data_IF_548661876489
#
_entry.id   IF_548661876489
#
_cell.length_a   1.000
_cell.length_b   1.000
_cell.length_c   1.000
_cell.angle_alpha   90.00
_cell.angle_beta   90.00
_cell.angle_gamma   90.00
#
_symmetry.space_group_name_H-M   'P 1'
#
loop_
_entity.id
_entity.type
_entity.pdbx_description
1 polymer ?
#
# COMPACT_ATOMS: atom_id res chain seq x y z
N UNK A 1 87.56 92.48 68.95
CA UNK A 1 87.66 91.79 68.15
C UNK A 1 87.13 89.92 68.59
N UNK A 2 86.87 89.53 69.39
CA UNK A 2 86.57 88.28 69.14
C UNK A 2 84.70 88.29 69.02
N UNK A 3 84.14 89.49 69.14
CA UNK A 3 82.36 89.29 69.04
C UNK A 3 82.35 89.47 67.63
N UNK A 4 82.75 89.82 66.88
CA UNK A 4 82.65 90.25 65.58
C UNK A 4 82.48 88.75 64.92
N UNK A 5 83.98 88.27 64.52
CA UNK A 5 84.18 86.99 64.23
C UNK A 5 82.73 85.45 64.63
N UNK A 6 82.53 85.87 66.04
CA UNK A 6 81.38 84.92 66.77
C UNK A 6 79.97 85.43 65.67
N UNK A 7 79.90 86.38 65.25
CA UNK A 7 78.27 87.05 64.57
C UNK A 7 78.94 86.78 62.86
N UNK A 8 79.89 86.26 62.60
CA UNK A 8 80.05 86.03 60.83
C UNK A 8 79.80 84.76 60.80
N UNK A 9 80.67 83.96 61.75
CA UNK A 9 80.81 82.55 61.90
C UNK A 9 79.14 81.78 62.18
N UNK A 10 78.31 82.72 62.50
CA UNK A 10 76.80 82.59 63.63
C UNK A 10 76.11 82.45 61.77
N UNK A 11 76.17 83.59 61.25
CA UNK A 11 75.47 84.08 60.36
C UNK A 11 75.86 82.92 59.01
N UNK A 12 76.94 82.62 59.10
CA UNK A 12 77.45 81.44 58.06
C UNK A 12 77.12 80.27 57.92
N UNK A 13 77.18 79.68 59.51
CA UNK A 13 76.59 78.68 60.43
C UNK A 13 75.15 78.62 59.97
N UNK A 14 74.26 79.83 59.92
CA UNK A 14 72.61 79.95 59.89
C UNK A 14 72.48 79.60 58.35
N UNK A 15 73.06 80.24 57.34
CA UNK A 15 72.69 79.69 55.78
C UNK A 15 73.56 78.64 55.47
N UNK A 16 74.60 77.96 55.98
CA UNK A 16 74.79 76.54 55.57
C UNK A 16 73.57 75.49 56.23
N UNK A 17 73.20 76.27 57.40
CA UNK A 17 71.80 74.86 58.02
C UNK A 17 70.60 75.05 57.11
N UNK A 18 70.88 76.58 56.73
CA UNK A 18 69.76 76.92 55.91
C UNK A 18 69.25 76.41 54.10
N UNK A 19 70.78 76.35 53.52
CA UNK A 19 70.82 75.47 52.61
C UNK A 19 70.33 74.29 52.74
N UNK A 20 71.12 73.63 53.46
CA UNK A 20 71.02 72.26 53.80
C UNK A 20 69.57 71.57 53.90
N UNK A 21 68.74 72.57 54.76
CA UNK A 21 67.41 72.20 55.08
C UNK A 21 66.42 72.53 53.93
N UNK A 22 66.71 73.29 52.70
CA UNK A 22 66.58 73.40 51.31
C UNK A 22 66.70 72.43 50.46
N UNK A 23 67.90 71.46 50.59
CA UNK A 23 67.98 70.12 49.70
C UNK A 23 67.29 69.20 50.43
N UNK A 24 67.62 69.17 51.42
CA UNK A 24 66.72 68.10 52.30
C UNK A 24 65.09 68.46 52.17
N UNK A 25 64.36 69.51 51.90
CA UNK A 25 63.29 68.88 52.06
C UNK A 25 63.14 69.09 49.99
N UNK A 26 63.77 69.28 49.48
CA UNK A 26 63.55 69.16 48.21
C UNK A 26 63.59 67.69 47.57
N UNK A 27 64.93 66.89 48.18
CA UNK A 27 64.79 65.64 48.40
C UNK A 27 63.64 64.70 48.69
N UNK A 28 62.93 65.34 49.86
CA UNK A 28 62.19 65.05 50.54
C UNK A 28 60.37 64.99 49.42
N UNK A 29 60.46 66.17 49.02
CA UNK A 29 59.75 66.16 48.20
C UNK A 29 59.47 65.35 47.18
N UNK A 30 60.70 64.78 46.28
CA UNK A 30 61.09 64.12 45.00
C UNK A 30 61.13 62.58 45.44
N UNK A 31 61.18 62.51 46.53
CA UNK A 31 61.40 60.92 46.96
C UNK A 31 59.65 60.95 47.66
N UNK A 32 59.03 61.69 48.25
CA UNK A 32 57.47 61.54 48.16
C UNK A 32 56.70 61.64 47.09
N UNK A 33 57.20 62.57 46.30
CA UNK A 33 56.77 62.60 45.13
C UNK A 33 56.51 61.18 43.88
N UNK A 34 57.82 59.98 43.97
CA UNK A 34 58.08 58.63 43.79
C UNK A 34 57.43 57.90 44.30
N UNK A 35 57.62 57.81 45.56
CA UNK A 35 56.75 56.64 46.28
C UNK A 35 55.37 57.09 46.31
N UNK A 36 54.88 58.05 45.99
CA UNK A 36 53.26 58.28 46.00
C UNK A 36 53.30 58.24 44.43
N UNK A 37 53.75 58.19 43.52
CA UNK A 37 53.75 57.70 42.02
C UNK A 37 53.90 56.67 41.67
N UNK A 38 54.67 55.81 42.64
CA UNK A 38 54.36 54.01 42.39
C UNK A 38 53.48 53.32 43.42
N UNK A 39 52.43 54.21 44.44
CA UNK A 39 51.78 53.40 44.96
C UNK A 39 50.32 53.59 44.38
N UNK A 40 50.45 54.88 43.79
CA UNK A 40 49.45 55.25 42.48
C UNK A 40 49.69 54.17 41.69
N UNK A 41 50.68 54.20 41.03
CA UNK A 41 50.58 52.74 39.69
C UNK A 41 50.24 51.25 39.95
N UNK A 42 50.38 51.59 41.34
CA UNK A 42 50.44 49.80 41.95
C UNK A 42 49.13 49.69 42.05
N UNK A 43 48.63 50.76 42.62
CA UNK A 43 46.93 50.44 42.44
C UNK A 43 45.94 50.56 41.60
N UNK A 44 46.24 51.83 40.76
CA UNK A 44 46.11 51.58 39.40
C UNK A 44 46.36 50.01 38.73
N UNK A 45 47.26 49.47 38.52
CA UNK A 45 47.91 48.51 37.91
C UNK A 45 46.58 47.02 38.09
N UNK A 46 46.45 47.18 39.52
CA UNK A 46 45.49 46.49 40.39
C UNK A 46 44.33 46.14 39.99
N UNK A 47 43.23 47.47 40.64
CA UNK A 47 42.26 47.76 39.80
C UNK A 47 42.34 46.58 38.25
N UNK A 48 42.78 47.61 37.00
CA UNK A 48 42.73 47.37 35.43
C UNK A 48 43.07 45.71 35.37
N UNK A 49 43.96 45.10 36.07
CA UNK A 49 43.95 43.78 36.21
C UNK A 49 43.14 43.04 36.86
N UNK A 50 42.32 43.25 38.18
CA UNK A 50 41.03 42.60 38.05
C UNK A 50 39.88 42.74 37.22
N UNK A 51 39.85 43.72 36.46
CA UNK A 51 38.65 43.98 36.01
C UNK A 51 39.00 43.14 34.25
N UNK A 52 40.30 43.43 33.76
CA UNK A 52 40.60 42.41 32.96
C UNK A 52 40.63 40.83 32.99
N UNK A 53 41.01 40.23 34.17
CA UNK A 53 40.85 38.99 34.38
C UNK A 53 39.19 38.96 34.51
N UNK A 54 38.23 39.64 35.03
CA UNK A 54 36.83 39.63 35.22
C UNK A 54 36.15 39.23 33.49
N UNK A 55 36.83 40.42 32.84
CA UNK A 55 36.30 40.26 31.51
C UNK A 55 36.50 38.97 30.64
N UNK A 56 37.92 38.36 31.11
CA UNK A 56 38.96 37.44 30.70
C UNK A 56 37.62 36.37 31.25
N UNK A 57 37.24 35.35 31.95
CA UNK A 57 36.56 34.93 32.66
C UNK A 57 35.53 34.82 31.83
N UNK A 58 34.86 35.93 31.46
CA UNK A 58 33.41 36.24 31.06
C UNK A 58 33.56 35.47 29.35
N UNK A 59 34.69 36.45 28.34
CA UNK A 59 34.87 35.81 27.31
C UNK A 59 35.19 34.27 27.17
N UNK A 60 36.19 33.69 28.09
CA UNK A 60 36.25 32.16 28.30
C UNK A 60 35.06 31.34 28.17
N UNK A 61 34.05 31.61 29.02
CA UNK A 61 32.74 31.35 29.48
C UNK A 61 31.88 31.25 28.09
N UNK A 62 31.94 32.60 27.43
CA UNK A 62 30.89 32.65 26.49
C UNK A 62 31.37 31.81 24.90
N UNK A 63 33.12 31.67 25.02
CA UNK A 63 33.41 30.97 23.71
C UNK A 63 32.85 29.21 24.33
N UNK A 64 32.84 29.30 25.53
CA UNK A 64 32.60 27.48 25.82
C UNK A 64 31.51 27.51 26.02
N UNK A 65 30.57 28.13 25.55
CA UNK A 65 28.69 28.52 25.64
C UNK A 65 28.11 28.17 26.98
N UNK A 66 28.85 28.45 28.13
CA UNK A 66 28.27 29.01 29.41
C UNK A 66 27.61 30.39 29.36
N UNK A 67 27.08 30.70 29.14
CA UNK A 67 26.34 32.23 28.89
C UNK A 67 25.74 32.22 29.81
N UNK A 68 25.51 32.04 31.41
CA UNK A 68 24.63 31.75 32.27
C UNK A 68 25.79 32.79 33.20
N UNK A 69 27.30 32.46 32.85
CA UNK A 69 28.11 33.37 33.66
C UNK A 69 28.08 34.81 33.28
N UNK A 70 28.89 35.21 34.87
CA UNK A 70 28.42 36.87 35.05
C UNK A 70 29.95 37.27 36.12
N UNK A 71 30.35 38.70 35.28
CA UNK A 71 30.85 39.16 35.94
C UNK A 71 30.69 39.42 37.86
N UNK A 72 31.99 39.07 38.16
CA UNK A 72 31.42 39.27 39.96
C UNK A 72 32.10 40.48 40.05
N UNK A 73 30.97 41.56 40.22
CA UNK A 73 31.39 43.11 40.71
C UNK A 73 32.00 43.22 42.27
N UNK A 74 31.84 42.13 43.17
CA UNK A 74 32.77 42.39 44.54
C UNK A 74 34.14 42.66 43.83
N UNK A 75 34.47 41.50 42.92
CA UNK A 75 35.87 41.47 42.69
C UNK A 75 36.98 42.96 41.89
N UNK A 76 35.56 43.75 41.67
CA UNK A 76 35.70 44.74 40.86
C UNK A 76 35.55 46.04 41.58
N UNK A 77 36.86 46.97 41.73
CA UNK A 77 37.12 47.90 42.44
C UNK A 77 35.67 49.23 42.28
N UNK A 78 35.78 49.64 43.31
CA UNK A 78 34.50 50.54 43.31
C UNK A 78 34.30 51.23 42.24
N UNK A 79 35.34 52.07 41.81
CA UNK A 79 35.27 53.35 40.67
C UNK A 79 35.12 52.45 39.55
N UNK A 80 34.97 50.94 38.98
CA UNK A 80 34.46 50.63 37.63
C UNK A 80 33.84 49.22 38.11
N UNK A 81 32.36 49.47 39.10
CA UNK A 81 31.81 48.11 39.43
C UNK A 81 31.12 48.85 38.16
N UNK A 82 30.87 50.18 38.05
CA UNK A 82 29.47 49.96 37.19
C UNK A 82 29.52 49.62 35.62
N UNK A 83 30.70 48.94 35.53
CA UNK A 83 31.51 48.05 33.72
C UNK A 83 30.83 46.66 34.21
N UNK A 84 31.47 46.42 35.28
CA UNK A 84 31.13 44.85 35.70
C UNK A 84 29.30 44.68 35.70
N UNK A 85 28.85 45.81 36.42
CA UNK A 85 26.99 45.83 36.30
C UNK A 85 26.91 45.56 34.95
N UNK A 86 27.05 46.75 33.93
CA UNK A 86 26.55 46.78 32.62
C UNK A 86 26.66 45.90 31.70
N UNK A 87 27.99 45.01 31.76
CA UNK A 87 28.41 43.67 31.07
C UNK A 87 27.36 42.93 31.38
N UNK A 88 26.95 42.72 32.76
CA UNK A 88 25.78 41.53 33.60
C UNK A 88 24.87 42.08 33.08
N UNK A 89 23.86 43.34 32.70
CA UNK A 89 23.29 43.56 32.14
C UNK A 89 22.98 43.81 30.63
N UNK A 90 23.92 44.04 29.90
CA UNK A 90 24.04 43.76 28.37
C UNK A 90 23.39 42.28 28.10
N UNK A 91 24.46 41.40 28.99
CA UNK A 91 24.64 39.93 28.73
C UNK A 91 22.97 39.64 29.08
N UNK A 92 22.38 39.59 30.08
CA UNK A 92 20.80 39.41 30.32
C UNK A 92 19.43 39.67 29.12
N UNK A 93 20.13 40.68 28.76
CA UNK A 93 19.49 41.47 27.51
C UNK A 93 19.69 40.64 26.57
N UNK A 94 20.35 39.96 26.07
CA UNK A 94 20.79 39.10 25.01
C UNK A 94 20.59 37.83 25.69
N UNK A 95 20.87 37.06 26.15
CA UNK A 95 20.23 35.84 26.87
C UNK A 95 19.57 35.31 26.82
N UNK A 96 18.29 36.60 27.74
CA UNK A 96 17.49 35.75 27.75
C UNK A 96 15.89 35.57 26.82
N UNK A 97 16.08 36.14 25.15
CA UNK A 97 15.54 36.15 24.24
C UNK A 97 16.31 34.88 23.91
N UNK A 98 17.26 34.73 23.81
CA UNK A 98 18.06 33.68 23.31
C UNK A 98 18.12 32.57 23.79
N UNK A 99 17.24 32.00 25.11
CA UNK A 99 16.71 30.99 25.61
C UNK A 99 15.51 30.75 25.40
N UNK A 100 15.12 31.77 25.32
CA UNK A 100 13.21 31.37 24.84
C UNK A 100 13.44 30.70 23.41
N UNK A 101 14.03 31.09 22.25
CA UNK A 101 14.22 30.78 21.09
C UNK A 101 14.85 29.56 21.12
N UNK A 102 15.78 28.82 21.91
CA UNK A 102 16.30 27.53 21.90
C UNK A 102 15.31 26.69 22.78
N UNK A 103 14.50 27.12 23.85
CA UNK A 103 13.51 26.47 24.46
C UNK A 103 12.30 26.18 23.09
N UNK A 104 12.04 26.89 22.23
CA UNK A 104 11.06 26.79 21.20
C UNK A 104 11.44 25.79 20.02
N UNK A 105 12.49 25.98 20.07
CA UNK A 105 13.17 25.20 18.74
C UNK A 105 13.31 23.72 19.32
N UNK A 106 13.57 23.40 20.73
CA UNK A 106 13.84 22.05 21.41
C UNK A 106 12.43 21.58 21.29
N UNK A 107 11.22 22.13 21.37
CA UNK A 107 10.19 21.57 21.66
C UNK A 107 9.12 21.08 20.00
N UNK A 108 9.86 21.83 19.46
CA UNK A 108 9.05 21.87 17.72
C UNK A 108 9.83 20.55 17.28
N UNK A 109 11.23 20.07 17.89
CA UNK A 109 11.96 19.43 17.12
C UNK A 109 11.51 18.02 17.78
N UNK A 110 11.07 18.04 18.61
CA UNK A 110 9.79 16.75 19.47
C UNK A 110 8.65 16.83 18.88
N UNK A 111 8.45 18.21 18.13
CA UNK A 111 7.17 17.70 17.82
C UNK A 111 5.63 18.28 18.86
N UNK A 112 6.26 18.59 19.56
CA UNK A 112 5.28 19.61 20.22
C UNK A 112 5.45 21.03 19.60
N UNK A 113 4.85 21.55 19.18
CA UNK A 113 4.32 22.79 18.83
C UNK A 113 3.66 23.71 20.34
N UNK A 114 4.63 24.67 20.52
CA UNK A 114 4.16 25.72 21.79
C UNK A 114 3.08 26.93 21.00
N UNK A 115 2.22 26.82 21.96
CA UNK A 115 1.74 28.82 21.27
C UNK A 115 2.82 29.80 20.99
N UNK A 116 2.13 30.77 20.03
CA UNK A 116 3.07 31.79 19.51
C UNK A 116 3.02 32.90 21.00
N UNK A 117 5.08 33.16 20.76
CA UNK A 117 5.42 34.24 21.29
C UNK A 117 4.95 35.36 21.23
N UNK A 118 3.93 35.85 22.69
CA UNK A 118 3.41 36.78 22.80
C UNK A 118 4.38 38.13 23.42
N UNK A 119 5.82 37.85 23.73
CA UNK A 119 6.19 38.70 24.32
C UNK A 119 6.67 40.25 23.71
N UNK A 120 6.99 40.85 23.84
CA UNK A 120 7.67 42.29 23.45
C UNK A 120 9.05 42.32 23.52
N UNK A 121 9.63 42.46 22.06
CA UNK A 121 11.17 42.11 21.65
C UNK A 121 11.27 43.35 20.74
N UNK A 122 12.67 43.68 20.86
CA UNK A 122 13.09 44.73 19.82
C UNK A 122 13.72 44.48 18.63
N UNK A 123 14.59 45.04 17.97
CA UNK A 123 15.33 44.75 16.69
C UNK A 123 15.17 43.32 16.59
N UNK A 124 16.31 43.22 16.00
CA UNK A 124 16.76 41.23 15.85
C UNK A 124 15.84 40.51 16.53
N UNK A 125 16.15 40.67 17.96
CA UNK A 125 15.23 39.87 18.30
C UNK A 125 13.50 39.78 18.11
N UNK A 126 13.18 40.82 17.69
CA UNK A 126 11.68 40.85 17.22
C UNK A 126 11.33 39.87 15.57
N UNK A 127 12.81 40.16 15.07
CA UNK A 127 12.51 39.45 13.67
C UNK A 127 12.26 37.99 14.17
N UNK A 128 13.41 37.47 14.82
CA UNK A 128 13.74 36.25 15.53
C UNK A 128 12.07 35.78 15.96
N UNK A 129 11.46 36.16 16.67
CA UNK A 129 10.34 35.89 17.15
C UNK A 129 8.83 35.69 15.99
N UNK A 130 9.43 36.56 15.40
CA UNK A 130 8.34 36.80 13.99
C UNK A 130 8.75 35.41 13.37
N UNK A 131 9.83 34.78 12.90
CA UNK A 131 10.13 33.59 12.46
C UNK A 131 9.86 32.67 13.15
N UNK A 132 10.03 32.47 14.66
CA UNK A 132 9.50 31.42 15.42
C UNK A 132 8.07 31.46 15.32
N UNK A 133 7.60 32.57 15.13
CA UNK A 133 6.16 32.19 15.07
C UNK A 133 5.36 32.32 13.84
N UNK A 134 6.09 32.27 12.38
CA UNK A 134 5.78 31.91 11.04
C UNK A 134 5.86 30.04 11.70
N UNK A 135 7.22 30.11 11.89
CA UNK A 135 7.25 28.53 11.93
C UNK A 135 6.20 27.95 12.79
N UNK A 136 6.01 28.35 13.88
CA UNK A 136 4.72 27.55 14.62
C UNK A 136 3.23 27.71 13.77
N UNK A 137 2.88 28.85 13.15
CA UNK A 137 1.85 28.92 11.92
C UNK A 137 1.85 27.70 11.46
N UNK A 138 3.29 27.50 10.55
CA UNK A 138 3.58 26.77 9.73
C UNK A 138 3.34 25.31 9.52
N UNK A 139 4.02 24.98 10.97
CA UNK A 139 3.66 23.38 11.40
C UNK A 139 2.51 22.52 11.85
N UNK A 140 1.54 24.31 12.19
CA UNK A 140 0.28 24.14 12.85
C UNK A 140 -0.95 23.36 11.83
N UNK A 141 -0.58 24.48 10.47
CA UNK A 141 -0.93 24.26 9.37
C UNK A 141 -1.11 22.98 8.59
N UNK A 142 0.48 22.57 8.62
CA UNK A 142 1.05 20.75 8.29
C UNK A 142 -0.10 20.39 9.22
N UNK A 143 -0.29 20.38 10.28
CA UNK A 143 -0.53 19.53 11.02
C UNK A 143 -1.99 18.71 11.12
N UNK A 144 -2.57 20.58 10.77
CA UNK A 144 -4.25 20.79 10.32
C UNK A 144 -4.77 19.37 9.63
N UNK A 145 -3.55 19.84 7.75
CA UNK A 145 -3.75 19.30 7.13
C UNK A 145 -3.84 17.68 6.71
N UNK A 146 -2.61 17.78 7.13
CA UNK A 146 -2.39 16.03 7.52
C UNK A 146 -3.40 15.44 8.25
N UNK A 147 -4.48 15.79 9.37
CA UNK A 147 -5.27 15.27 10.17
C UNK A 147 -6.89 15.29 8.99
N UNK A 148 -6.52 16.20 8.42
CA UNK A 148 -7.93 16.48 7.27
C UNK A 148 -7.50 14.92 6.32
N UNK A 149 -6.22 14.96 5.73
CA UNK A 149 -6.09 13.75 5.02
C UNK A 149 -6.34 12.54 5.88
N UNK A 150 -6.15 12.05 6.78
CA UNK A 150 -5.93 10.91 7.59
C UNK A 150 -7.12 10.76 8.02
N UNK A 151 -8.34 12.04 8.38
CA UNK A 151 -10.60 11.70 8.42
C UNK A 151 -10.38 11.51 6.70
N UNK A 152 -9.87 11.24 5.55
CA UNK A 152 -10.65 11.10 4.45
C UNK A 152 -10.76 11.91 3.78
N UNK A 153 -10.41 13.49 4.10
CA UNK A 153 -10.92 14.72 3.13
C UNK A 153 -9.47 15.25 2.20
N UNK A 154 -9.81 14.55 1.03
CA UNK A 154 -8.95 14.97 -0.18
C UNK A 154 -9.14 15.84 -0.65
N UNK A 155 -10.02 16.99 -0.26
CA UNK A 155 -9.85 18.27 -1.09
C UNK A 155 -9.76 19.25 -0.57
N UNK A 156 -8.82 19.65 0.04
CA UNK A 156 -7.92 20.30 1.06
C UNK A 156 -7.23 21.40 0.16
N UNK A 157 -7.59 22.26 -0.17
CA UNK A 157 -6.93 23.50 -0.66
C UNK A 157 -5.24 23.85 0.32
N UNK A 158 -4.27 22.89 -0.23
CA UNK A 158 -2.75 23.30 0.14
C UNK A 158 -2.40 24.82 -0.66
N UNK A 159 -1.69 25.63 -0.01
CA UNK A 159 -1.15 26.88 -0.60
C UNK A 159 0.32 26.62 -0.13
N UNK A 160 1.15 26.93 -1.68
CA UNK A 160 2.35 26.71 -1.28
C UNK A 160 3.06 28.11 -0.08
N UNK A 161 3.64 28.06 0.55
CA UNK A 161 4.61 29.29 1.27
C UNK A 161 5.91 29.77 0.57
N UNK A 162 5.83 29.08 0.18
CA UNK A 162 7.45 29.50 -0.94
C UNK A 162 7.69 28.48 -1.89
N UNK A 163 8.61 28.82 -3.26
CA UNK A 163 8.61 27.91 -3.93
C UNK A 163 9.56 26.78 -3.73
N UNK A 164 10.39 26.77 -2.26
CA UNK A 164 11.11 25.65 -1.99
C UNK A 164 10.64 25.06 -0.90
N UNK A 165 9.53 25.47 -0.85
CA UNK A 165 8.68 24.08 0.48
C UNK A 165 8.49 23.32 -0.27
N UNK A 166 9.24 21.88 -0.07
CA UNK A 166 9.33 21.08 -0.46
C UNK A 166 8.53 19.83 0.42
N UNK A 167 7.68 20.70 1.60
CA UNK A 167 7.00 19.57 2.44
C UNK A 167 5.76 19.78 1.97
N UNK A 168 5.63 20.79 2.05
CA UNK A 168 3.88 20.70 1.16
C UNK A 168 3.84 20.61 -0.13
N UNK A 169 5.05 20.56 -0.81
CA UNK A 169 4.87 20.20 -2.47
C UNK A 169 4.75 18.60 -2.31
N UNK A 170 5.28 17.92 -1.45
CA UNK A 170 5.54 16.04 -0.90
C UNK A 170 3.68 16.50 -0.92
N UNK A 171 3.44 17.17 0.05
CA UNK A 171 1.89 16.74 0.92
C UNK A 171 0.83 17.16 -0.47
N UNK A 172 0.93 18.02 -0.97
CA UNK A 172 0.13 17.96 -2.36
C UNK A 172 -0.04 16.78 -3.38
N UNK A 173 1.44 16.60 -4.05
CA UNK A 173 1.56 15.12 -4.64
C UNK A 173 1.16 14.23 -3.56
N UNK A 174 0.88 13.85 -2.89
CA UNK A 174 0.42 12.61 -1.41
C UNK A 174 -1.32 12.61 -1.97
N UNK A 175 -1.84 14.06 -1.95
CA UNK A 175 -3.27 14.54 -2.37
C UNK A 175 -3.54 13.45 -3.56
N UNK A 176 -2.64 14.25 -4.42
CA UNK A 176 -3.17 14.14 -6.12
C UNK A 176 -3.15 12.32 -6.22
N UNK A 177 -2.17 11.65 -5.54
CA UNK A 177 -1.64 10.18 -5.85
C UNK A 177 -3.24 9.54 -5.32
N UNK A 178 -3.37 9.85 -4.19
CA UNK A 178 -4.45 9.27 -2.79
C UNK A 178 -5.87 9.48 -3.92
N UNK A 179 -6.15 10.85 -4.14
CA UNK A 179 -7.28 11.01 -5.35
C UNK A 179 -7.22 10.31 -6.48
N UNK A 180 -6.03 9.91 -7.00
CA UNK A 180 -6.22 8.98 -8.36
C UNK A 180 -6.27 7.70 -7.62
N UNK A 181 -6.21 7.12 -6.43
CA UNK A 181 -5.93 5.66 -6.19
C UNK A 181 -7.94 5.47 -5.89
N UNK A 182 -8.68 6.79 -5.09
CA UNK A 182 -10.00 6.86 -4.81
C UNK A 182 -10.50 6.87 -6.45
N UNK A 183 -10.43 7.67 -7.24
CA UNK A 183 -11.24 7.60 -8.14
C UNK A 183 -11.20 6.48 -9.42
N UNK A 184 -9.33 5.45 -9.09
CA UNK A 184 -9.32 4.21 -10.00
C UNK A 184 -10.33 3.32 -9.36
N UNK A 185 -10.14 3.42 -8.05
CA UNK A 185 -11.08 2.14 -6.97
C UNK A 185 -12.63 2.82 -7.35
N UNK A 186 -13.18 3.97 -7.36
CA UNK A 186 -14.54 3.98 -7.60
C UNK A 186 -15.05 3.76 -9.08
N UNK A 187 -14.27 3.76 -10.23
CA UNK A 187 -14.25 3.11 -11.45
C UNK A 187 -14.32 1.66 -11.68
N UNK A 188 -13.55 0.92 -11.14
CA UNK A 188 -13.70 -0.27 -10.96
C UNK A 188 -14.74 -0.81 -10.03
N UNK A 189 -15.53 0.39 -8.91
CA UNK A 189 -16.42 -0.49 -8.46
C UNK A 189 -17.30 -0.04 -9.61
N UNK A 190 -17.87 0.64 -10.22
CA UNK A 190 -18.98 0.87 -11.36
C UNK A 190 -19.04 0.11 -12.09
N UNK A 191 -17.67 -0.20 -12.53
CA UNK A 191 -17.53 -1.50 -13.95
C UNK A 191 -17.99 -2.59 -13.08
N UNK A 192 -17.77 -2.94 -12.05
CA UNK A 192 -17.80 -4.34 -11.40
C UNK A 192 -19.44 -4.48 -11.18
N UNK A 193 -20.44 -3.42 -10.58
CA UNK A 193 -21.55 -3.31 -10.45
C UNK A 193 -22.12 -3.50 -12.18
N UNK A 194 -21.76 -2.97 -12.89
CA UNK A 194 -22.43 -3.14 -14.58
C UNK A 194 -22.21 -4.85 -14.46
N UNK A 195 -20.61 -5.30 -14.73
CA UNK A 195 -20.78 -6.12 -14.91
C UNK A 195 -21.21 -7.48 -14.00
N UNK A 196 -21.60 -7.29 -12.43
CA UNK A 196 -22.37 -8.08 -12.00
C UNK A 196 -23.85 -8.07 -12.30
N UNK A 197 -24.47 -7.40 -12.84
CA UNK A 197 -25.80 -7.09 -13.44
C UNK A 197 -26.13 -7.66 -14.60
N UNK A 198 -24.82 -7.57 -15.47
CA UNK A 198 -24.67 -8.40 -17.11
C UNK A 198 -24.59 -9.99 -16.22
N UNK A 199 -24.11 -10.56 -15.52
CA UNK A 199 -23.62 -11.47 -15.08
C UNK A 199 -24.71 -12.55 -14.43
N UNK A 200 -25.92 -11.54 -13.75
CA UNK A 200 -26.58 -12.30 -12.96
C UNK A 200 -27.55 -12.44 -14.38
N UNK A 201 -27.89 -11.55 -15.02
CA UNK A 201 -28.93 -11.85 -16.70
C UNK A 201 -28.25 -13.03 -17.25
N UNK A 202 -27.03 -13.46 -17.90
CA UNK A 202 -26.70 -14.34 -17.83
C UNK A 202 -26.74 -15.62 -17.47
N UNK A 203 -26.65 -15.60 -15.99
CA UNK A 203 -26.69 -17.06 -15.16
C UNK A 203 -28.61 -17.21 -15.34
N UNK A 204 -29.26 -16.63 -15.15
CA UNK A 204 -30.95 -16.72 -15.66
C UNK A 204 -30.87 -17.38 -16.84
N UNK A 205 -30.28 -16.71 -17.89
CA UNK A 205 -30.17 -17.50 -19.22
C UNK A 205 -29.99 -18.55 -19.65
N UNK A 206 -28.40 -19.39 -18.18
CA UNK A 206 -27.98 -20.22 -18.71
C UNK A 206 -28.78 -21.02 -17.77
N UNK A 207 -29.43 -20.77 -16.58
CA UNK A 207 -30.65 -21.68 -15.96
C UNK A 207 -31.65 -22.25 -16.43
N UNK A 208 -32.36 -21.06 -17.61
CA UNK A 208 -33.26 -21.31 -18.62
C UNK A 208 -32.70 -22.38 -19.26
N UNK A 209 -31.92 -22.47 -20.21
CA UNK A 209 -30.94 -23.47 -21.27
C UNK A 209 -30.54 -24.83 -20.28
N UNK A 210 -30.42 -24.33 -19.14
CA UNK A 210 -30.18 -25.88 -18.48
C UNK A 210 -31.57 -26.88 -18.27
N UNK A 211 -32.80 -26.24 -17.88
CA UNK A 211 -33.86 -26.76 -17.75
C UNK A 211 -34.29 -27.01 -19.24
N UNK A 212 -34.39 -26.47 -20.17
CA UNK A 212 -34.43 -26.55 -21.68
C UNK A 212 -33.68 -28.27 -21.91
N UNK A 213 -32.28 -27.98 -21.85
CA UNK A 213 -31.73 -29.47 -21.98
C UNK A 213 -31.96 -30.54 -20.77
N UNK A 214 -32.31 -30.42 -19.83
CA UNK A 214 -33.06 -31.62 -18.86
C UNK A 214 -34.14 -32.54 -19.14
N UNK A 215 -35.23 -31.30 -19.88
CA UNK A 215 -36.45 -31.17 -20.78
C UNK A 215 -36.36 -32.43 -21.95
N UNK A 216 -34.94 -32.17 -22.71
CA UNK A 216 -34.72 -32.52 -23.97
C UNK A 216 -33.95 -33.79 -23.50
N UNK A 217 -33.68 -34.24 -22.88
CA UNK A 217 -32.94 -35.24 -21.92
C UNK A 217 -34.06 -35.81 -21.55
N UNK A 218 -35.15 -36.15 -20.85
CA UNK A 218 -36.03 -36.35 -20.37
C UNK A 218 -36.87 -36.90 -22.12
N UNK A 219 -37.26 -36.10 -22.95
CA UNK A 219 -37.85 -36.55 -23.86
C UNK A 219 -36.93 -37.80 -25.03
N UNK A 220 -35.88 -37.79 -25.23
CA UNK A 220 -34.62 -38.62 -25.50
C UNK A 220 -35.03 -40.08 -24.94
N UNK A 221 -35.06 -39.66 -23.43
CA UNK A 221 -35.06 -41.04 -22.44
C UNK A 221 -36.53 -41.42 -22.39
N UNK A 222 -37.70 -41.06 -22.65
CA UNK A 222 -38.86 -42.02 -22.80
C UNK A 222 -38.87 -42.50 -24.34
N UNK A 223 -38.44 -41.50 -25.26
CA UNK A 223 -38.08 -42.37 -26.94
C UNK A 223 -37.22 -43.37 -26.76
N UNK A 224 -36.03 -43.40 -25.90
CA UNK A 224 -34.94 -44.56 -26.05
C UNK A 224 -36.33 -46.03 -25.25
N UNK A 225 -36.94 -45.38 -24.14
CA UNK A 225 -38.17 -46.38 -23.84
C UNK A 225 -38.33 -46.94 -24.36
N UNK A 226 -39.28 -46.16 -25.38
CA UNK A 226 -40.61 -46.40 -26.60
C UNK A 226 -39.78 -47.25 -27.63
N UNK A 227 -38.87 -47.01 -28.14
CA UNK A 227 -37.65 -47.43 -28.72
C UNK A 227 -37.15 -48.93 -28.48
N UNK A 228 -36.90 -49.24 -27.20
CA UNK A 228 -36.90 -50.29 -26.66
C UNK A 228 -38.23 -51.55 -26.66
N UNK A 229 -39.29 -51.13 -26.00
CA UNK A 229 -40.37 -51.51 -26.34
C UNK A 229 -40.66 -52.28 -27.88
N UNK A 230 -40.43 -51.20 -28.98
CA UNK A 230 -40.79 -51.71 -30.37
C UNK A 230 -39.63 -52.57 -30.73
N UNK A 231 -38.21 -52.65 -30.07
CA UNK A 231 -36.95 -53.77 -30.30
C UNK A 231 -37.89 -55.30 -29.64
N UNK A 232 -38.23 -55.33 -28.43
CA UNK A 232 -38.61 -56.50 -28.14
C UNK A 232 -40.29 -56.51 -28.73
N UNK A 233 -40.79 -55.81 -28.63
CA UNK A 233 -42.17 -56.44 -30.07
C UNK A 233 -41.74 -57.00 -31.54
N UNK A 234 -40.87 -56.68 -32.04
CA UNK A 234 -40.18 -57.07 -33.26
C UNK A 234 -39.34 -58.65 -33.10
N UNK A 235 -38.42 -58.60 -32.45
CA UNK A 235 -38.37 -59.88 -31.27
C UNK A 235 -38.92 -61.23 -31.74
N UNK A 236 -40.41 -60.19 -30.80
CA UNK A 236 -41.09 -61.28 -30.38
C UNK A 236 -42.15 -61.60 -31.84
N UNK A 237 -42.21 -60.68 -32.31
CA UNK A 237 -43.12 -61.42 -33.68
C UNK A 237 -42.36 -61.69 -34.91
N UNK A 238 -40.33 -61.99 -34.94
CA UNK A 238 -39.77 -62.17 -35.41
C UNK A 238 -39.89 -63.95 -35.11
N UNK A 239 -39.70 -64.59 -33.39
CA UNK A 239 -39.63 -65.85 -33.14
C UNK A 239 -41.40 -66.26 -33.33
N UNK A 240 -42.29 -65.67 -33.59
CA UNK A 240 -43.71 -65.81 -33.63
C UNK A 240 -43.48 -66.60 -35.01
N UNK A 241 -42.95 -65.73 -36.14
CA UNK A 241 -42.74 -65.61 -37.40
C UNK A 241 -41.87 -67.37 -38.01
N UNK A 242 -40.78 -67.49 -37.11
CA UNK A 242 -39.84 -68.43 -36.80
C UNK A 242 -40.82 -69.84 -36.57
N UNK A 243 -41.85 -69.56 -35.47
CA UNK A 243 -42.50 -71.00 -35.29
C UNK A 243 -43.62 -70.93 -36.33
N UNK A 244 -44.21 -69.79 -36.75
CA UNK A 244 -45.11 -70.56 -38.05
C UNK A 244 -44.37 -70.64 -39.44
N UNK A 245 -43.31 -70.86 -39.57
CA UNK A 245 -42.39 -70.89 -40.87
C UNK A 245 -41.84 -72.75 -40.68
N UNK A 246 -41.55 -72.93 -38.88
CA UNK A 246 -41.38 -74.27 -38.79
C UNK A 246 -42.78 -74.69 -39.04
N UNK A 247 -43.96 -74.66 -38.24
CA UNK A 247 -45.40 -75.43 -38.37
C UNK A 247 -45.35 -75.56 -40.08
N UNK A 248 -45.42 -74.52 -41.15
CA UNK A 248 -45.65 -74.73 -42.57
C UNK A 248 -44.91 -75.21 -42.65
N UNK A 249 -43.48 -75.28 -42.68
CA UNK A 249 -42.44 -76.30 -43.27
C UNK A 249 -42.75 -78.06 -42.96
N UNK A 250 -43.33 -78.02 -41.41
CA UNK A 250 -43.64 -79.74 -41.41
C UNK A 250 -45.66 -79.82 -41.90
N UNK A 251 -46.52 -79.21 -41.88
CA UNK A 251 -47.21 -79.12 -42.66
C UNK A 251 -47.28 -79.06 -44.04
N UNK A 252 -46.50 -78.66 -44.68
CA UNK A 252 -46.05 -78.74 -46.24
C UNK A 252 -45.28 -80.22 -46.25
N UNK A 253 -44.30 -80.95 -45.41
CA UNK A 253 -43.97 -82.17 -45.76
C UNK A 253 -45.31 -83.13 -45.15
N UNK A 254 -46.03 -82.67 -44.49
CA UNK A 254 -47.12 -83.93 -44.42
C UNK A 254 -48.02 -84.22 -45.76
N UNK A 255 -48.37 -82.95 -46.22
CA UNK A 255 -49.06 -82.34 -47.30
C UNK A 255 -48.36 -82.82 -48.78
N UNK A 256 -47.11 -83.13 -48.66
CA UNK A 256 -45.84 -83.63 -49.63
C UNK A 256 -46.12 -85.03 -49.34
N UNK A 257 -46.32 -86.15 -48.48
CA UNK A 257 -46.50 -87.02 -47.89
C UNK A 257 -47.86 -87.62 -48.74
N UNK A 258 -48.77 -87.21 -48.15
CA UNK A 258 -50.23 -87.39 -48.93
C UNK A 258 -50.79 -87.17 -50.25
N UNK A 259 -49.85 -86.21 -50.80
CA UNK A 259 -49.71 -86.27 -52.40
C UNK A 259 -48.60 -87.11 -53.17
N UNK A 260 -47.71 -87.56 -52.13
CA UNK A 260 -46.95 -88.37 -52.96
C UNK A 260 -47.64 -90.14 -52.59
N UNK A 261 -48.70 -90.36 -51.33
CA UNK A 261 -49.46 -92.14 -51.81
C UNK A 261 -50.44 -91.39 -53.13
N UNK A 262 -51.16 -90.35 -53.20
CA UNK A 262 -52.52 -90.33 -54.09
C UNK A 262 -51.63 -90.54 -55.57
N UNK A 263 -50.14 -89.94 -55.66
CA UNK A 263 -49.79 -90.34 -56.86
C UNK A 263 -49.16 -92.00 -56.71
N UNK A 264 -48.52 -92.24 -55.75
CA UNK A 264 -48.62 -94.30 -55.89
C UNK A 264 -50.11 -94.62 -56.26
N UNK A 265 -51.11 -94.69 -55.48
CA UNK A 265 -52.86 -94.81 -56.42
C UNK A 265 -53.10 -94.65 -57.33
N UNK A 266 -52.73 -93.24 -58.28
CA UNK A 266 -52.80 -93.17 -59.32
C UNK A 266 -52.12 -94.02 -60.53
N UNK A 267 -51.03 -94.29 -60.24
CA UNK A 267 -50.19 -95.35 -60.88
C UNK A 267 -50.75 -96.68 -60.66
N UNK A 268 -51.00 -97.27 -59.86
CA UNK A 268 -51.96 -98.41 -60.01
C UNK A 268 -52.94 -98.41 -60.51
N UNK A 269 -53.74 -97.50 -60.09
CA UNK A 269 -55.00 -97.08 -61.12
C UNK A 269 -54.24 -97.22 -62.86
N UNK A 270 -53.48 -96.73 -63.19
CA UNK A 270 -53.31 -96.24 -64.67
C UNK A 270 -52.34 -97.63 -65.36
N UNK A 271 -51.81 -98.48 -64.25
CA UNK A 271 -51.77 -99.85 -64.00
C UNK A 271 -52.93 -101.06 -64.37
N UNK A 272 -53.55 -100.72 -63.62
CA UNK A 272 -54.58 -101.67 -63.74
C UNK A 272 -55.80 -101.22 -65.37
N UNK A 273 -55.51 -100.10 -65.30
CA UNK A 273 -56.44 -99.47 -66.80
C UNK A 273 -55.45 -100.17 -67.91
N UNK A 274 -54.06 -100.46 -68.09
CA UNK A 274 -53.28 -100.75 -69.14
C UNK A 274 -53.85 -102.19 -69.20
N UNK A 275 -53.71 -102.73 -68.10
CA UNK A 275 -54.42 -104.53 -68.01
C UNK A 275 -55.60 -104.19 -68.02
N UNK A 276 -56.54 -103.56 -68.29
CA UNK A 276 -58.20 -103.60 -69.02
C UNK A 276 -58.25 -103.04 -69.96
N UNK A 277 -57.26 -102.33 -70.67
CA UNK A 277 -57.14 -101.88 -72.36
C UNK A 277 -56.42 -103.16 -72.85
N UNK A 278 -55.76 -103.72 -72.46
CA UNK A 278 -54.74 -105.63 -73.06
C UNK A 278 -56.03 -106.63 -73.08
N UNK A 279 -56.66 -106.43 -71.80
CA UNK A 279 -58.03 -107.87 -71.89
C UNK A 279 -58.86 -107.36 -72.54
N UNK A 280 -59.26 -106.07 -72.99
CA UNK A 280 -60.33 -105.37 -73.67
C UNK A 280 -59.81 -105.35 -75.28
N UNK A 281 -58.59 -105.50 -75.51
CA UNK A 281 -57.97 -105.86 -76.46
C UNK A 281 -57.83 -107.41 -77.44
N UNK A 282 -57.58 -108.20 -76.30
CA UNK A 282 -58.04 -109.88 -76.50
C UNK A 282 -58.87 -109.89 -76.49
N UNK A 283 -60.09 -109.60 -75.71
CA UNK A 283 -61.54 -109.31 -76.18
C UNK A 283 -62.19 -109.03 -77.51
N UNK A 284 -61.59 -108.22 -77.89
CA UNK A 284 -62.07 -107.50 -79.44
C UNK A 284 -61.48 -108.73 -80.43
N UNK A 285 -59.86 -109.04 -80.26
CA UNK A 285 -59.61 -110.08 -80.94
C UNK A 285 -60.42 -111.65 -81.06
N UNK A 286 -60.44 -111.61 -79.71
CA UNK A 286 -61.20 -113.07 -79.50
C UNK A 286 -62.91 -112.67 -80.38
N UNK A 287 -63.45 -111.61 -79.99
CA UNK A 287 -64.59 -111.75 -80.68
C UNK A 287 -64.61 -111.58 -82.23
N UNK A 288 -63.40 -110.86 -82.77
CA UNK A 288 -63.30 -110.66 -84.41
C UNK A 288 -62.87 -112.06 -84.78
N UNK A 289 -62.20 -113.16 -83.62
CA UNK A 289 -61.87 -114.38 -84.48
C UNK A 289 -63.11 -115.56 -84.56
N UNK A 290 -64.11 -114.98 -83.55
CA UNK A 290 -65.47 -115.64 -83.24
C UNK A 290 -66.23 -115.40 -84.52
N UNK A 291 -66.13 -114.11 -84.91
CA UNK A 291 -67.00 -113.42 -86.18
C UNK A 291 -66.38 -113.93 -87.14
N UNK A 292 -64.88 -113.96 -87.19
CA UNK A 292 -64.40 -114.90 -88.32
C UNK A 292 -64.75 -116.23 -88.85
N UNK A 293 -64.67 -117.00 -87.64
CA UNK A 293 -64.92 -118.71 -87.62
C UNK A 293 -66.72 -119.02 -87.93
N UNK A 294 -67.84 -117.85 -86.86
CA UNK A 294 -69.23 -117.92 -87.77
C UNK A 294 -68.98 -117.66 -88.91
N UNK A 295 -68.27 -116.67 -89.71
CA UNK A 295 -68.23 -116.41 -91.08
C UNK A 295 -67.94 -117.55 -91.98
N UNK A 296 -66.66 -118.68 -91.27
CA UNK A 296 -65.86 -119.66 -92.36
C UNK A 296 -66.82 -120.87 -92.00
N UNK A 297 -67.44 -121.09 -91.07
CA UNK A 297 -68.50 -122.30 -90.99
C UNK A 297 -69.54 -122.02 -91.33
N UNK A 298 -69.69 -120.77 -92.32
CA UNK A 298 -71.10 -120.15 -93.14
C UNK A 298 -70.71 -120.72 -94.53
N UNK A 299 -69.17 -121.01 -94.87
CA UNK A 299 -69.14 -121.88 -96.13
C UNK A 299 -69.63 -123.68 -95.96
#
# INVERSE_FOLDING_TARGET
MAEARKSDAAADKMAVTTRMALIIAIVLSVMFAIGFALILGKNVTGIIKGLLDETRNLVDAAINGKLGTRADVSRINFEFRGIGTGLNQTLDAVIGPLNVAAEYVDRISKGDIPPKITDNYNGDFNEIKNNLNVLIESMNEITKVAAQIAGGNLTVDIRERSEQDRLIQSLALMIEKLTEVVRNVQAASENMATRSQEMSARTEQISQGATEQAASAEEVSASMEQMTSNIMQNADNATQTEKIAVKCAEDAREGGNAVGETVSAMKEIACKISIMEEIARQTNLLALNAAIEAARAGE
#
